data_IF_697003484143
#
_entry.id   IF_697003484143
#
_cell.length_a   1.000
_cell.length_b   1.000
_cell.length_c   1.000
_cell.angle_alpha   90.00
_cell.angle_beta   90.00
_cell.angle_gamma   90.00
#
_symmetry.space_group_name_H-M   'P 1'
#
loop_
_entity.id
_entity.type
_entity.pdbx_description
1 polymer ?
#
# COMPACT_ATOMS: atom_id res chain seq x y z
N UNK A 1 19.18 -24.57 -12.56
CA UNK A 1 18.71 -25.80 -13.31
C UNK A 1 19.02 -26.42 -14.67
N UNK A 2 18.75 -27.31 -14.94
CA UNK A 2 19.09 -27.71 -16.49
C UNK A 2 17.90 -27.08 -17.39
N UNK A 3 18.26 -26.73 -18.48
CA UNK A 3 17.11 -26.15 -19.17
C UNK A 3 16.25 -27.01 -19.80
N UNK A 4 16.70 -28.68 -20.03
CA UNK A 4 15.67 -29.74 -20.86
C UNK A 4 14.93 -30.28 -19.76
N UNK A 5 16.03 -30.07 -18.45
CA UNK A 5 15.38 -30.29 -16.90
C UNK A 5 13.42 -29.62 -16.74
N UNK A 6 14.09 -29.04 -16.63
CA UNK A 6 12.90 -27.69 -16.67
C UNK A 6 11.65 -27.95 -17.36
N UNK A 7 12.33 -28.06 -18.57
CA UNK A 7 11.24 -28.15 -19.80
C UNK A 7 10.26 -29.44 -19.80
N UNK A 8 11.01 -30.57 -19.24
CA UNK A 8 9.87 -31.87 -19.18
C UNK A 8 9.44 -31.77 -17.96
N UNK A 9 9.95 -31.33 -16.93
CA UNK A 9 8.97 -30.65 -15.62
C UNK A 9 7.67 -29.83 -15.79
N UNK A 10 7.84 -28.63 -16.51
CA UNK A 10 6.55 -28.07 -16.88
C UNK A 10 5.72 -28.62 -17.61
N UNK A 11 5.97 -29.77 -18.87
CA UNK A 11 5.25 -31.07 -19.56
C UNK A 11 4.40 -31.75 -18.49
N UNK A 12 5.57 -32.22 -17.81
CA UNK A 12 4.55 -33.32 -16.69
C UNK A 12 3.76 -32.55 -15.85
N UNK A 13 3.62 -31.45 -15.25
CA UNK A 13 3.00 -31.05 -14.50
C UNK A 13 1.78 -30.29 -15.17
N UNK A 14 1.74 -29.57 -16.37
CA UNK A 14 0.47 -29.38 -17.27
C UNK A 14 -0.36 -30.67 -17.32
N UNK A 15 0.43 -31.96 -17.60
CA UNK A 15 -0.17 -32.73 -18.43
C UNK A 15 -1.36 -33.62 -16.97
N UNK A 16 -0.37 -33.79 -16.39
CA UNK A 16 -0.75 -34.70 -15.09
C UNK A 16 -1.33 -34.02 -13.76
N UNK A 17 -1.18 -33.19 -13.48
CA UNK A 17 -1.11 -32.54 -12.30
C UNK A 17 -2.47 -31.54 -12.55
N UNK A 18 -3.42 -31.56 -12.18
CA UNK A 18 -4.83 -30.74 -11.74
C UNK A 18 -5.81 -30.53 -10.56
N UNK A 19 -4.94 -29.64 -9.95
CA UNK A 19 -4.98 -29.43 -8.73
C UNK A 19 -6.75 -28.67 -8.21
N UNK A 20 -7.15 -28.70 -7.42
CA UNK A 20 -8.46 -28.13 -6.59
C UNK A 20 -8.53 -27.67 -5.84
N UNK A 21 -9.24 -26.15 -5.42
CA UNK A 21 -9.04 -25.65 -4.53
C UNK A 21 -9.36 -26.34 -2.98
N UNK A 22 -8.68 -26.47 -2.34
CA UNK A 22 -9.15 -26.38 -0.90
C UNK A 22 -10.57 -25.42 -0.27
N UNK A 23 -11.32 -25.79 0.81
CA UNK A 23 -12.39 -24.73 1.12
C UNK A 23 -11.61 -23.58 1.60
N UNK A 24 -10.45 -23.83 2.44
CA UNK A 24 -9.90 -22.52 3.09
C UNK A 24 -9.12 -21.90 2.07
N UNK A 25 -8.69 -22.28 0.85
CA UNK A 25 -8.22 -21.29 -0.14
C UNK A 25 -9.40 -21.09 -0.70
N UNK A 26 -10.79 -21.32 -1.16
CA UNK A 26 -11.67 -21.00 -1.39
C UNK A 26 -12.28 -19.92 -0.56
N UNK A 27 -12.56 -20.08 0.61
CA UNK A 27 -13.04 -19.07 1.33
C UNK A 27 -11.83 -17.71 1.10
N UNK A 28 -10.81 -18.02 1.34
CA UNK A 28 -9.80 -16.83 1.37
C UNK A 28 -9.98 -15.88 0.21
N UNK A 29 -9.89 -16.75 -0.94
CA UNK A 29 -10.01 -15.86 -2.14
C UNK A 29 -10.76 -15.17 -2.43
N UNK A 30 -12.08 -15.71 -1.81
CA UNK A 30 -13.51 -14.84 -2.31
C UNK A 30 -13.83 -13.74 -0.84
N UNK A 31 -12.89 -13.84 -0.36
CA UNK A 31 -13.07 -12.93 1.10
C UNK A 31 -12.13 -11.81 0.78
N UNK A 32 -11.03 -11.89 -0.26
CA UNK A 32 -10.02 -10.86 -0.60
C UNK A 32 -10.74 -10.10 -1.77
N UNK A 33 -11.78 -10.84 -2.92
CA UNK A 33 -12.49 -10.64 -3.88
C UNK A 33 -13.40 -9.39 -3.78
N UNK A 34 -14.12 -9.96 -1.98
CA UNK A 34 -15.00 -8.76 -1.86
C UNK A 34 -14.45 -7.57 -1.41
N UNK A 35 -13.97 -7.61 -0.24
CA UNK A 35 -12.66 -6.54 0.29
C UNK A 35 -11.88 -5.54 -1.05
N UNK A 36 -11.38 -6.66 -2.15
CA UNK A 36 -10.95 -5.80 -3.44
C UNK A 36 -11.89 -4.97 -4.20
N UNK A 37 -13.23 -5.43 -4.08
CA UNK A 37 -14.49 -5.04 -4.99
C UNK A 37 -15.23 -3.74 -4.67
N UNK A 38 -15.07 -3.87 -2.91
CA UNK A 38 -15.38 -2.82 -1.55
C UNK A 38 -14.53 -1.64 -1.99
N UNK A 39 -13.49 -1.95 -1.98
CA UNK A 39 -12.05 -0.83 -2.38
C UNK A 39 -12.10 -0.30 -3.24
N UNK A 40 -12.78 -0.82 -4.92
CA UNK A 40 -12.72 -0.49 -5.88
C UNK A 40 -14.07 0.57 -5.84
N UNK A 41 -15.06 0.25 -5.37
CA UNK A 41 -16.12 1.13 -5.19
C UNK A 41 -16.59 2.18 -4.40
N UNK A 42 -15.50 2.70 -3.22
CA UNK A 42 -16.12 3.23 -2.63
C UNK A 42 -14.65 4.54 -3.46
N UNK A 43 -13.77 4.29 -4.32
CA UNK A 43 -13.14 5.21 -4.88
C UNK A 43 -13.69 4.84 -6.23
N UNK A 44 -14.59 6.38 -6.80
CA UNK A 44 -14.96 6.55 -8.19
C UNK A 44 -13.85 6.56 -9.12
N UNK A 45 -12.60 7.02 -8.73
CA UNK A 45 -11.51 7.30 -9.58
C UNK A 45 -10.50 6.80 -9.79
N UNK A 46 -10.42 5.27 -9.15
CA UNK A 46 -10.17 3.69 -9.39
C UNK A 46 -9.84 3.75 -10.77
N UNK A 47 -8.81 3.07 -11.37
CA UNK A 47 -8.31 3.00 -12.51
C UNK A 47 -8.53 2.18 -13.73
N UNK A 48 -8.97 0.91 -12.62
CA UNK A 48 -9.08 -0.27 -13.11
C UNK A 48 -10.47 -0.42 -12.44
N UNK A 49 -11.26 -0.73 -13.30
CA UNK A 49 -12.78 -1.77 -12.74
C UNK A 49 -12.27 -3.30 -12.39
N UNK A 50 -12.74 -3.42 -11.07
CA UNK A 50 -12.54 -4.54 -10.59
C UNK A 50 -14.36 -5.55 -10.88
N UNK A 51 -13.82 -6.62 -11.61
CA UNK A 51 -14.57 -7.10 -12.26
C UNK A 51 -14.76 -8.72 -11.69
N UNK A 52 -15.54 -9.52 -12.18
CA UNK A 52 -15.42 -10.93 -11.91
C UNK A 52 -14.43 -11.99 -12.38
N UNK A 53 -14.06 -11.06 -13.69
CA UNK A 53 -13.05 -11.54 -14.03
C UNK A 53 -11.27 -11.74 -13.04
N UNK A 54 -11.63 -11.03 -12.22
CA UNK A 54 -10.43 -10.88 -11.08
C UNK A 54 -10.48 -12.12 -10.44
N UNK A 55 -11.54 -12.58 -10.10
CA UNK A 55 -11.88 -13.65 -9.25
C UNK A 55 -11.62 -14.92 -10.03
N UNK A 56 -11.87 -15.25 -11.33
CA UNK A 56 -10.98 -16.01 -11.94
C UNK A 56 -9.89 -16.24 -11.82
N UNK A 57 -9.12 -15.31 -11.84
CA UNK A 57 -7.67 -14.88 -12.31
C UNK A 57 -7.26 -15.31 -10.96
N UNK A 58 -7.45 -15.03 -9.80
CA UNK A 58 -6.98 -15.16 -8.82
C UNK A 58 -6.79 -16.50 -8.53
N UNK A 59 -8.26 -17.71 -8.77
CA UNK A 59 -8.74 -18.85 -8.84
C UNK A 59 -7.60 -19.77 -9.93
N UNK A 60 -6.94 -19.33 -10.72
CA UNK A 60 -6.10 -19.53 -11.93
C UNK A 60 -4.76 -19.40 -11.44
N UNK A 61 -4.33 -18.49 -10.76
CA UNK A 61 -2.83 -18.88 -10.20
C UNK A 61 -2.66 -19.34 -9.39
N UNK A 62 -3.80 -19.51 -8.35
CA UNK A 62 -4.06 -20.18 -7.10
C UNK A 62 -3.64 -21.73 -7.54
N UNK A 63 -4.45 -22.11 -8.57
CA UNK A 63 -4.56 -23.54 -9.28
C UNK A 63 -2.74 -23.75 -9.96
N UNK A 64 -2.34 -22.85 -10.53
CA UNK A 64 -0.93 -22.77 -11.25
C UNK A 64 0.17 -22.73 -10.52
N UNK A 65 0.15 -22.17 -9.07
CA UNK A 65 1.53 -22.28 -8.25
C UNK A 65 0.98 -23.47 -7.54
N UNK A 66 0.09 -24.31 -6.82
CA UNK A 66 -0.29 -25.44 -6.77
C UNK A 66 0.06 -26.49 -7.89
N UNK A 67 -0.15 -26.30 -8.88
CA UNK A 67 0.27 -27.06 -9.93
C UNK A 67 1.64 -27.07 -10.24
N UNK A 68 2.72 -26.05 -9.92
CA UNK A 68 4.11 -25.42 -10.01
C UNK A 68 5.18 -26.46 -9.28
N UNK A 69 4.29 -27.00 -7.46
CA UNK A 69 4.73 -27.97 -6.79
C UNK A 69 4.00 -29.47 -7.46
N UNK A 70 3.33 -29.89 -8.29
CA UNK A 70 2.91 -31.21 -8.62
C UNK A 70 1.61 -31.42 -7.33
N UNK A 71 1.06 -30.59 -6.80
CA UNK A 71 -0.11 -30.55 -6.05
C UNK A 71 -1.32 -30.85 -6.70
N UNK A 72 -2.13 -31.95 -6.23
CA UNK A 72 -3.21 -32.29 -6.74
C UNK A 72 -4.55 -31.62 -5.81
N UNK A 73 -4.29 -30.85 -4.40
CA UNK A 73 -4.74 -29.55 -4.08
C UNK A 73 -4.47 -28.12 -3.74
N UNK A 74 -4.71 -27.26 -4.29
CA UNK A 74 -4.64 -25.41 -3.66
C UNK A 74 -5.08 -25.29 -2.51
N UNK A 75 -4.07 -25.04 -1.76
CA UNK A 75 -3.90 -24.91 -0.46
C UNK A 75 -3.95 -23.28 0.25
N UNK A 76 -4.52 -22.80 1.49
CA UNK A 76 -4.32 -21.27 1.78
C UNK A 76 -2.92 -20.88 1.44
N UNK A 77 -1.76 -21.36 1.43
CA UNK A 77 -0.97 -20.77 0.69
C UNK A 77 -0.68 -20.26 -0.31
N UNK A 78 -1.22 -21.48 -1.03
CA UNK A 78 -1.36 -21.23 -2.86
C UNK A 78 -2.27 -19.78 -3.11
N UNK A 79 -2.79 -20.02 -2.48
CA UNK A 79 -3.93 -18.63 -2.27
C UNK A 79 -3.57 -17.25 -2.00
N UNK A 80 -2.53 -17.11 -0.50
CA UNK A 80 -1.83 -15.84 -0.32
C UNK A 80 -0.87 -15.86 -1.38
N UNK A 81 -0.09 -16.65 -2.06
CA UNK A 81 0.60 -16.12 -2.75
C UNK A 81 -0.17 -15.92 -4.26
N UNK A 82 -1.09 -16.01 -4.70
CA UNK A 82 -1.86 -15.62 -5.66
C UNK A 82 -2.30 -14.26 -5.21
N UNK A 83 -3.18 -13.98 -4.11
CA UNK A 83 -3.98 -12.76 -3.59
C UNK A 83 -1.86 -11.45 -3.68
N UNK A 84 -1.02 -11.48 -3.04
CA UNK A 84 0.18 -11.10 -2.61
C UNK A 84 0.52 -10.32 -4.44
N UNK A 85 0.93 -11.27 -5.15
CA UNK A 85 0.74 -11.27 -6.59
C UNK A 85 -0.18 -10.05 -7.07
N UNK A 86 -1.45 -10.24 -6.85
CA UNK A 86 -2.47 -9.57 -7.23
C UNK A 86 -2.56 -8.35 -6.72
N UNK A 87 -2.18 -8.02 -5.25
CA UNK A 87 -1.99 -6.78 -4.46
C UNK A 87 -0.75 -5.69 -5.02
N UNK A 88 0.64 -6.30 -5.00
CA UNK A 88 1.64 -5.83 -5.94
C UNK A 88 1.25 -5.10 -6.95
N UNK A 89 0.26 -6.08 -7.92
CA UNK A 89 -0.40 -5.53 -9.43
C UNK A 89 -0.78 -4.24 -8.93
N UNK A 90 -2.40 -4.56 -8.07
CA UNK A 90 -3.12 -3.04 -7.49
C UNK A 90 -2.20 -2.17 -6.75
N UNK A 91 -1.38 -2.14 -6.17
CA UNK A 91 -0.21 -0.92 -5.68
C UNK A 91 0.17 -0.53 -6.73
N UNK A 92 0.61 -0.97 -8.23
CA UNK A 92 1.20 -0.67 -8.83
C UNK A 92 0.28 0.07 -9.85
N UNK A 93 -0.59 0.37 -9.65
CA UNK A 93 -1.20 1.53 -10.31
C UNK A 93 -2.73 1.76 -9.52
N UNK A 94 -2.09 2.24 -7.76
CA UNK A 94 -2.34 3.13 -6.99
C UNK A 94 -3.34 2.58 -5.85
N UNK A 95 -3.78 1.52 -6.35
CA UNK A 95 -5.20 0.64 -4.95
C UNK A 95 -4.59 0.07 -3.97
N UNK A 96 -4.22 0.79 -3.01
CA UNK A 96 -4.09 -0.04 -1.44
C UNK A 96 -5.19 -0.49 -1.00
N UNK A 97 -5.35 -2.06 -1.12
CA UNK A 97 -6.59 -2.30 -0.58
C UNK A 97 -6.16 -2.84 1.43
N UNK A 98 -4.81 -2.71 1.92
CA UNK A 98 -4.80 -2.77 3.51
C UNK A 98 -5.50 -1.20 4.24
N UNK A 99 -5.20 -0.10 3.16
CA UNK A 99 -5.57 0.86 3.91
C UNK A 99 -6.90 1.51 4.16
N UNK A 100 -7.79 0.95 3.28
CA UNK A 100 -9.18 1.50 2.69
C UNK A 100 -8.85 2.76 2.15
N UNK A 101 -7.57 3.82 1.68
CA UNK A 101 -7.70 4.77 1.42
C UNK A 101 -6.83 4.74 0.00
N UNK A 102 -7.41 4.70 -0.94
CA UNK A 102 -6.82 5.06 -2.83
C UNK A 102 -6.23 6.00 -2.92
N UNK A 103 -4.78 5.95 -2.80
CA UNK A 103 -3.90 7.02 -3.42
C UNK A 103 -3.02 7.43 -4.75
N UNK A 104 -3.77 7.66 -5.62
CA UNK A 104 -3.65 7.68 -7.16
C UNK A 104 -2.42 8.73 -7.56
N UNK A 105 -2.11 9.08 -6.71
CA UNK A 105 -0.88 9.59 -6.63
C UNK A 105 0.53 9.88 -7.16
N UNK A 106 0.56 8.56 -6.30
CA UNK A 106 1.66 7.44 -6.00
C UNK A 106 2.46 7.25 -7.21
N UNK A 107 2.31 7.28 -8.51
CA UNK A 107 2.64 6.92 -10.07
C UNK A 107 3.54 7.92 -10.49
N UNK A 108 3.20 9.24 -10.06
CA UNK A 108 4.29 10.42 -10.89
C UNK A 108 4.93 11.07 -9.84
N UNK A 109 4.62 10.80 -8.20
CA UNK A 109 5.40 11.81 -7.26
C UNK A 109 5.99 10.90 -5.95
N UNK A 110 6.05 10.17 -5.69
CA UNK A 110 6.16 9.08 -4.81
C UNK A 110 5.90 9.10 -3.46
N UNK A 111 4.91 10.02 -3.50
CA UNK A 111 4.61 10.17 -1.97
C UNK A 111 2.98 10.13 -1.85
N UNK A 112 2.30 9.15 -0.70
CA UNK A 112 0.52 9.26 -0.09
C UNK A 112 0.51 10.65 -0.16
N UNK A 113 -0.88 10.93 -0.74
CA UNK A 113 -2.22 12.37 -0.44
C UNK A 113 -2.25 12.45 0.79
N UNK A 114 -2.65 11.17 1.47
CA UNK A 114 -2.87 11.41 2.99
C UNK A 114 -1.60 11.92 3.66
N UNK A 115 -0.61 11.75 2.98
CA UNK A 115 0.97 12.37 3.72
C UNK A 115 1.08 13.28 3.26
N UNK A 116 0.69 13.74 2.07
CA UNK A 116 0.76 14.68 1.34
C UNK A 116 -0.22 16.18 1.89
N UNK A 117 -1.49 15.98 2.35
CA UNK A 117 -2.01 16.88 2.85
C UNK A 117 -1.36 16.71 4.33
N UNK A 118 -1.11 15.68 5.27
CA UNK A 118 -0.59 15.76 6.88
C UNK A 118 0.39 16.36 6.43
N UNK A 119 1.50 16.26 5.81
CA UNK A 119 2.86 17.65 5.46
C UNK A 119 2.11 18.80 4.95
N UNK A 120 1.20 19.16 4.07
CA UNK A 120 0.59 20.62 3.90
C UNK A 120 0.21 21.06 5.41
N UNK A 121 -0.41 20.21 6.08
CA UNK A 121 -0.99 20.66 7.41
C UNK A 121 0.13 21.11 7.92
N UNK A 122 1.23 19.87 8.59
CA UNK A 122 2.36 20.46 9.23
C UNK A 122 3.33 22.03 8.42
N UNK A 123 3.22 22.09 7.59
CA UNK A 123 3.87 23.26 6.77
C UNK A 123 2.95 24.30 7.26
N UNK A 124 2.03 24.40 7.13
CA UNK A 124 1.27 25.69 7.61
C UNK A 124 0.61 25.83 8.69
N UNK A 125 0.69 24.16 9.74
CA UNK A 125 1.04 24.62 11.35
C UNK A 125 2.14 25.39 11.30
N UNK A 126 3.10 24.69 10.74
CA UNK A 126 4.58 25.80 11.20
C UNK A 126 4.49 27.29 10.96
N UNK A 127 3.88 27.48 9.58
CA UNK A 127 3.79 28.96 8.87
C UNK A 127 3.02 29.71 9.92
N UNK A 128 1.88 29.02 9.99
CA UNK A 128 0.97 29.84 11.20
C UNK A 128 1.50 30.11 12.85
N UNK A 129 2.71 29.18 13.74
CA UNK A 129 3.14 29.25 14.76
C UNK A 129 4.21 30.65 14.47
N UNK A 130 5.31 30.81 13.24
CA UNK A 130 6.36 31.34 12.96
C UNK A 130 6.06 32.36 12.84
N UNK A 131 4.51 32.93 12.66
CA UNK A 131 4.09 34.58 12.47
C UNK A 131 3.41 34.94 13.45
N UNK A 132 2.90 34.15 14.55
CA UNK A 132 2.50 34.20 15.62
C UNK A 132 3.29 34.33 16.80
N UNK A 133 4.47 34.07 16.38
CA UNK A 133 5.79 34.05 17.81
C UNK A 133 6.80 35.13 17.50
N UNK A 134 7.14 35.81 18.94
CA UNK A 134 8.18 36.63 18.74
C UNK A 134 9.32 36.14 17.88
N UNK A 135 9.57 35.21 18.17
CA UNK A 135 11.25 34.34 17.47
C UNK A 135 11.05 33.92 16.10
N UNK A 136 9.51 34.14 15.65
CA UNK A 136 9.96 33.90 13.95
C UNK A 136 9.78 32.56 13.46
N UNK A 137 9.50 31.55 14.65
CA UNK A 137 9.71 29.85 14.34
C UNK A 137 8.84 28.83 15.20
N UNK A 138 8.56 28.08 14.95
CA UNK A 138 7.68 27.33 15.43
C UNK A 138 7.77 25.83 16.86
N UNK A 139 7.87 26.28 17.85
CA UNK A 139 8.44 25.06 18.84
C UNK A 139 7.86 23.61 18.15
N UNK A 140 8.70 22.72 18.26
CA UNK A 140 8.47 21.28 18.52
C UNK A 140 7.24 20.48 19.10
N UNK A 141 7.33 21.13 20.52
CA UNK A 141 6.14 20.52 21.43
C UNK A 141 4.70 21.21 21.04
N UNK A 142 4.85 22.52 19.95
CA UNK A 142 3.39 22.83 19.86
C UNK A 142 2.82 22.64 18.48
N UNK A 143 3.89 22.48 17.99
CA UNK A 143 3.53 21.45 16.09
C UNK A 143 3.07 19.99 16.63
N UNK A 144 3.55 19.44 17.62
CA UNK A 144 3.16 18.09 17.54
C UNK A 144 1.76 18.10 18.78
N UNK A 145 1.58 19.16 19.29
CA UNK A 145 -0.03 19.48 20.09
C UNK A 145 -0.61 19.82 18.88
N UNK A 146 -0.66 20.22 18.22
CA UNK A 146 -1.61 21.26 17.10
C UNK A 146 -1.49 20.02 16.00
N UNK A 147 -0.70 19.15 15.51
CA UNK A 147 -1.16 17.89 14.64
C UNK A 147 -1.50 16.69 15.28
N UNK A 148 -1.44 16.77 16.67
CA UNK A 148 -2.27 15.74 17.31
C UNK A 148 -3.84 16.15 17.86
N UNK A 149 -4.05 17.69 17.46
CA UNK A 149 -5.49 18.50 17.46
C UNK A 149 -5.84 18.07 16.18
N UNK A 150 -5.27 17.29 15.00
CA UNK A 150 -6.20 17.53 13.38
C UNK A 150 -5.93 15.81 13.25
N UNK A 151 -5.59 15.53 14.17
CA UNK A 151 -5.56 14.25 14.00
C UNK A 151 -4.57 12.89 13.42
N UNK A 152 -3.09 13.63 13.60
CA UNK A 152 -1.82 13.27 13.48
C UNK A 152 -1.41 12.92 14.37
N UNK A 153 -1.60 11.97 14.68
CA UNK A 153 -0.37 10.84 15.85
C UNK A 153 1.03 11.63 16.28
N UNK A 154 1.60 11.71 16.88
CA UNK A 154 3.03 12.13 17.51
C UNK A 154 4.29 11.57 16.68
N UNK A 155 3.91 10.35 16.98
CA UNK A 155 5.15 9.54 15.99
C UNK A 155 5.05 9.80 14.65
N UNK A 156 3.58 9.80 13.88
CA UNK A 156 3.58 10.31 12.65
C UNK A 156 4.40 11.54 12.25
N UNK A 157 3.48 12.56 12.93
CA UNK A 157 4.16 14.18 12.66
C UNK A 157 5.45 14.24 13.16
N UNK A 158 6.70 13.40 13.67
CA UNK A 158 8.45 13.43 14.10
C UNK A 158 8.83 12.49 13.24
N UNK A 159 8.06 11.61 12.38
CA UNK A 159 8.72 11.42 11.04
C UNK A 159 8.71 12.54 9.79
N UNK A 160 7.28 13.28 9.70
CA UNK A 160 7.51 13.80 8.92
C UNK A 160 7.94 14.92 8.83
N UNK A 161 8.16 15.84 10.14
CA UNK A 161 9.39 16.74 10.09
C UNK A 161 10.35 16.19 9.86
N UNK A 162 11.32 15.18 10.42
CA UNK A 162 12.54 14.78 10.02
C UNK A 162 12.64 14.25 8.45
N UNK A 163 11.55 14.37 7.72
CA UNK A 163 11.77 14.05 6.19
C UNK A 163 11.56 15.46 5.74
N UNK A 164 10.63 16.23 6.25
CA UNK A 164 10.70 18.06 5.32
C UNK A 164 11.91 18.67 5.71
N UNK A 165 12.80 18.34 6.89
CA UNK A 165 13.84 18.84 7.29
C UNK A 165 15.32 17.90 6.47
N UNK A 166 15.33 17.09 6.48
CA UNK A 166 15.82 16.07 4.92
C UNK A 166 16.03 16.35 3.28
N UNK A 167 14.23 16.73 2.86
CA UNK A 167 14.46 17.50 2.30
C UNK A 167 14.66 19.04 1.70
N UNK A 168 15.06 19.77 2.93
CA UNK A 168 15.12 20.81 2.86
C UNK A 168 14.18 21.89 3.39
N UNK A 169 12.75 21.58 3.16
CA UNK A 169 11.70 22.35 2.92
C UNK A 169 11.42 22.95 4.41
N UNK A 170 12.00 22.70 5.30
CA UNK A 170 12.14 23.12 6.65
C UNK A 170 13.69 23.03 6.95
N UNK A 171 13.72 24.26 7.82
CA UNK A 171 15.24 24.82 8.33
C UNK A 171 14.95 24.24 10.31
N UNK A 172 15.85 24.44 10.75
CA UNK A 172 16.13 24.27 12.17
C UNK A 172 17.00 25.68 12.44
N UNK A 173 16.30 26.74 13.53
CA UNK A 173 16.68 27.94 13.80
C UNK A 173 17.55 27.87 14.83
N UNK A 174 16.70 27.22 15.84
CA UNK A 174 17.54 26.95 17.20
C UNK A 174 17.05 25.45 17.63
N UNK A 175 17.63 25.50 18.50
CA UNK A 175 17.30 23.35 19.21
C UNK A 175 15.89 23.50 19.04
N UNK A 176 15.09 23.05 18.64
CA UNK A 176 13.61 22.51 18.54
C UNK A 176 12.93 23.09 17.87
N UNK A 177 13.24 24.85 17.41
CA UNK A 177 12.60 25.54 16.66
C UNK A 177 12.62 25.33 14.95
N UNK A 178 11.67 25.21 14.30
CA UNK A 178 11.19 25.02 12.88
C UNK A 178 10.75 26.09 12.48
N UNK A 179 11.64 26.16 11.02
CA UNK A 179 10.65 27.47 10.06
C UNK A 179 10.72 26.92 8.64
N UNK A 180 9.67 27.66 7.92
CA UNK A 180 10.26 26.91 6.36
C UNK A 180 10.84 27.72 5.68
N UNK A 181 11.81 26.91 4.67
CA UNK A 181 13.37 27.52 4.59
C UNK A 181 12.71 28.78 3.32
#
# INVERSE_FOLDING_TARGET
IDPGLLRKYIIYARRNVKPKLSEEARKMIADFFVEMRRAAAENKEAPIAITARQLEALIRLTEAHARMRLSSIATEEDAAEAIRLMRTMLESVGIDIESGSLDIDTIMTGKPKSRREKMLLIEDIIKDLSSKSQTGCANVKEILSRAKEHGIEEEIAEKMLSQLLKEGILYEKAPGCYRKA
#
